data_IF_054255029939
#
_entry.id   IF_054255029939
#
_cell.length_a   1.000
_cell.length_b   1.000
_cell.length_c   1.000
_cell.angle_alpha   90.00
_cell.angle_beta   90.00
_cell.angle_gamma   90.00
#
_symmetry.space_group_name_H-M   'P 1'
#
loop_
_entity.id
_entity.type
_entity.pdbx_description
1 polymer ?
#
# COMPACT_ATOMS: atom_id res chain seq x y z
N UNK A 1 -3.60 -6.09 -20.93
CA UNK A 1 -4.57 -6.13 -19.61
C UNK A 1 -3.92 -7.59 -18.87
N UNK A 2 -4.21 -8.56 -18.88
CA UNK A 2 -4.06 -9.87 -18.05
C UNK A 2 -2.01 -10.17 -18.54
N UNK A 3 -2.01 -10.00 -19.43
CA UNK A 3 -0.27 -10.35 -19.78
C UNK A 3 0.64 -9.12 -19.26
N UNK A 4 -0.46 -8.28 -19.22
CA UNK A 4 0.63 -7.04 -18.57
C UNK A 4 0.61 -7.43 -17.04
N UNK A 5 -0.59 -7.52 -16.32
CA UNK A 5 -0.31 -8.29 -14.87
C UNK A 5 0.08 -9.20 -14.83
N UNK A 6 0.17 -10.06 -15.56
CA UNK A 6 1.59 -11.48 -15.49
C UNK A 6 2.97 -10.90 -15.02
N UNK A 7 2.76 -9.93 -15.99
CA UNK A 7 4.68 -9.31 -16.21
C UNK A 7 4.86 -8.63 -14.55
N UNK A 8 3.90 -7.73 -14.36
CA UNK A 8 3.96 -7.21 -13.00
C UNK A 8 4.51 -8.36 -12.13
N UNK A 9 3.33 -9.31 -11.94
CA UNK A 9 3.38 -10.16 -10.68
C UNK A 9 5.14 -11.01 -10.89
N UNK A 10 5.28 -10.90 -12.25
CA UNK A 10 6.82 -11.67 -12.26
C UNK A 10 7.72 -10.97 -11.52
N UNK A 11 7.87 -9.68 -12.38
CA UNK A 11 8.92 -8.67 -11.88
C UNK A 11 8.83 -8.24 -10.17
N UNK A 12 7.29 -8.72 -9.81
CA UNK A 12 6.99 -8.49 -8.59
C UNK A 12 7.91 -9.84 -7.40
N UNK A 13 7.79 -10.91 -7.83
CA UNK A 13 8.78 -11.88 -7.04
C UNK A 13 10.02 -11.56 -7.01
N UNK A 14 10.88 -10.81 -8.02
CA UNK A 14 11.94 -10.69 -8.62
C UNK A 14 12.79 -9.56 -7.16
N UNK A 15 11.57 -8.84 -6.53
CA UNK A 15 12.36 -7.43 -5.67
C UNK A 15 12.09 -8.28 -3.92
N UNK A 16 12.10 -7.39 -3.48
CA UNK A 16 12.44 -7.59 -1.64
C UNK A 16 11.11 -8.45 -0.85
N UNK A 17 10.12 -7.98 -2.17
CA UNK A 17 8.75 -8.88 -1.32
C UNK A 17 8.99 -10.24 -0.82
N UNK A 18 10.06 -10.91 -1.61
CA UNK A 18 10.03 -12.12 -1.40
C UNK A 18 10.12 -13.18 -0.19
N UNK A 19 11.07 -12.20 0.50
CA UNK A 19 11.48 -11.95 2.18
C UNK A 19 10.72 -11.36 2.72
N UNK A 20 8.94 -10.56 2.47
CA UNK A 20 8.68 -10.73 3.82
C UNK A 20 6.89 -11.37 3.06
N UNK A 21 7.16 -12.91 3.63
CA UNK A 21 6.00 -13.84 3.70
C UNK A 21 4.87 -13.51 4.11
N UNK A 22 4.60 -12.76 5.19
CA UNK A 22 3.92 -11.87 5.43
C UNK A 22 3.18 -10.14 5.32
N UNK A 23 2.38 -10.24 4.31
CA UNK A 23 2.13 -9.28 4.21
C UNK A 23 1.30 -8.21 5.34
N UNK A 24 2.15 -6.95 5.55
CA UNK A 24 1.50 -6.41 6.56
C UNK A 24 0.12 -5.92 6.46
N UNK A 25 -0.45 -5.68 5.54
CA UNK A 25 -1.78 -5.23 5.44
C UNK A 25 -2.99 -6.40 5.88
N UNK A 26 -2.04 -7.55 5.50
CA UNK A 26 -3.58 -9.12 5.87
C UNK A 26 -2.92 -9.53 7.07
N UNK A 27 -4.10 -9.76 7.90
CA UNK A 27 -4.22 -10.41 8.64
C UNK A 27 -5.00 -11.92 9.03
N UNK A 28 -3.38 -12.55 8.12
CA UNK A 28 -3.14 -14.06 7.11
C UNK A 28 -3.86 -14.61 8.97
N UNK A 29 -3.00 -14.29 10.20
CA UNK A 29 -3.58 -15.70 11.42
C UNK A 29 -4.80 -15.63 11.37
N UNK A 30 -6.03 -14.08 11.53
CA UNK A 30 -7.64 -14.43 11.36
C UNK A 30 -7.50 -14.81 10.40
N UNK A 31 -7.36 -15.11 9.27
CA UNK A 31 -7.81 -15.41 7.90
C UNK A 31 -7.65 -16.83 7.72
N UNK A 32 -6.61 -17.51 8.65
CA UNK A 32 -6.47 -18.76 8.64
C UNK A 32 -6.96 -19.82 9.80
N UNK A 33 -7.36 -18.73 11.34
CA UNK A 33 -7.89 -19.59 11.78
C UNK A 33 -9.73 -19.88 11.53
N UNK A 34 -10.26 -18.62 10.85
CA UNK A 34 -11.79 -18.55 10.18
C UNK A 34 -11.58 -19.46 9.25
N UNK A 35 -10.40 -20.33 8.68
CA UNK A 35 -10.54 -21.00 7.67
C UNK A 35 -9.91 -22.62 8.10
N UNK A 36 -10.11 -22.43 9.72
CA UNK A 36 -9.59 -23.71 10.84
C UNK A 36 -8.42 -24.37 9.95
N UNK A 37 -7.50 -23.59 9.57
CA UNK A 37 -6.20 -24.05 9.49
C UNK A 37 -5.77 -24.99 10.74
N UNK A 38 -4.90 -25.81 10.92
CA UNK A 38 -4.50 -26.65 12.45
C UNK A 38 -3.33 -25.38 13.48
N UNK A 39 -3.20 -25.59 14.18
CA UNK A 39 -2.15 -24.79 15.04
C UNK A 39 -0.97 -25.43 14.62
N UNK A 40 -0.34 -26.63 14.10
CA UNK A 40 0.97 -27.25 13.85
C UNK A 40 0.98 -26.71 12.35
N UNK A 41 -0.13 -26.73 11.78
CA UNK A 41 0.49 -25.83 10.17
C UNK A 41 0.77 -24.20 10.75
N UNK A 42 -0.05 -23.72 11.20
CA UNK A 42 0.00 -22.20 11.67
C UNK A 42 1.43 -21.60 12.23
N UNK A 43 1.90 -22.63 13.04
CA UNK A 43 3.09 -22.45 14.24
C UNK A 43 4.21 -22.50 13.37
N UNK A 44 4.16 -23.80 12.03
CA UNK A 44 5.10 -24.18 11.03
C UNK A 44 5.39 -22.80 10.24
N UNK A 45 4.31 -22.02 9.91
CA UNK A 45 4.11 -20.82 8.95
C UNK A 45 4.89 -19.66 9.91
N UNK A 46 4.65 -19.54 10.56
CA UNK A 46 4.80 -18.55 11.72
C UNK A 46 6.27 -18.90 12.13
N UNK A 47 7.17 -20.11 12.14
CA UNK A 47 8.32 -20.32 12.48
C UNK A 47 9.11 -20.07 10.67
N UNK A 48 8.55 -20.24 10.11
CA UNK A 48 9.06 -19.78 8.48
C UNK A 48 8.80 -18.43 8.24
N UNK A 49 7.73 -17.36 8.58
CA UNK A 49 7.96 -16.06 8.63
C UNK A 49 9.42 -15.77 9.44
N UNK A 50 9.67 -16.20 10.47
CA UNK A 50 11.04 -15.79 11.27
C UNK A 50 12.01 -15.83 10.76
N UNK A 51 12.30 -17.55 10.20
CA UNK A 51 13.50 -17.74 9.47
C UNK A 51 13.55 -16.67 8.28
N UNK A 52 12.11 -16.13 7.64
CA UNK A 52 12.72 -15.33 6.44
C UNK A 52 12.92 -13.63 6.99
N UNK A 53 12.50 -13.17 7.49
CA UNK A 53 12.86 -11.79 8.25
C UNK A 53 14.04 -12.24 9.12
N UNK A 54 14.81 -13.05 9.73
CA UNK A 54 16.08 -13.24 9.52
C UNK A 54 17.11 -13.13 8.42
N UNK A 55 16.78 -14.18 7.15
CA UNK A 55 17.39 -14.36 6.16
C UNK A 55 17.28 -12.45 5.53
N UNK A 56 16.40 -11.99 5.68
CA UNK A 56 15.44 -10.56 5.02
C UNK A 56 17.08 -9.25 5.63
N UNK A 57 17.39 -9.40 6.83
CA UNK A 57 18.38 -8.81 7.80
C UNK A 57 19.82 -9.04 7.04
N UNK A 58 20.49 -9.83 6.74
CA UNK A 58 21.67 -10.51 6.08
C UNK A 58 21.38 -9.89 4.39
N UNK A 59 20.11 -9.28 4.08
CA UNK A 59 20.19 -8.87 2.84
C UNK A 59 20.15 -7.07 2.69
N UNK A 60 20.18 -6.66 4.49
CA UNK A 60 19.88 -5.82 4.90
C UNK A 60 18.07 -4.49 4.24
N UNK A 61 17.23 -6.34 4.44
CA UNK A 61 16.13 -5.57 3.75
C UNK A 61 14.80 -5.82 5.53
N UNK A 62 14.58 -4.74 5.94
CA UNK A 62 13.74 -4.68 7.34
C UNK A 62 12.45 -4.03 7.12
N UNK A 63 11.64 -4.27 7.77
CA UNK A 63 10.18 -3.52 8.28
C UNK A 63 10.22 -2.56 8.46
N UNK A 64 9.48 -1.39 7.22
CA UNK A 64 9.05 -0.44 8.54
C UNK A 64 8.67 -0.72 9.33
N UNK A 65 7.67 0.82 10.36
CA UNK A 65 7.13 0.81 11.56
C UNK A 65 5.96 0.41 11.61
N UNK A 66 5.30 1.15 10.26
CA UNK A 66 4.03 0.86 9.58
C UNK A 66 4.07 -0.58 10.01
N UNK A 67 4.48 -1.13 8.90
CA UNK A 67 4.37 -2.78 9.05
C UNK A 67 4.58 -3.93 10.23
N UNK A 68 6.30 -3.60 11.11
CA UNK A 68 6.61 -3.96 12.37
C UNK A 68 4.86 -3.81 13.26
N UNK A 69 4.15 -2.63 13.20
CA UNK A 69 3.18 -1.97 14.32
C UNK A 69 2.25 -3.12 13.89
N UNK A 70 1.92 -2.78 12.70
CA UNK A 70 0.60 -3.74 12.28
C UNK A 70 0.87 -5.44 12.52
N UNK A 71 1.76 -5.73 11.79
CA UNK A 71 1.95 -6.98 12.56
C UNK A 71 2.11 -7.40 14.63
N UNK A 72 2.58 -6.96 14.61
CA UNK A 72 2.16 -7.01 16.49
C UNK A 72 0.75 -6.76 16.84
N UNK A 73 0.13 -5.90 15.95
CA UNK A 73 -1.53 -5.80 16.35
C UNK A 73 -1.87 -7.35 16.04
N UNK A 74 -1.76 -8.05 15.02
CA UNK A 74 -2.05 -9.36 14.48
C UNK A 74 -2.15 -10.41 15.07
N UNK A 75 -0.63 -9.91 16.26
CA UNK A 75 -0.44 -10.91 17.06
C UNK A 75 -0.83 -11.10 18.41
N UNK A 76 -1.41 -9.88 18.65
CA UNK A 76 -1.70 -9.65 19.85
C UNK A 76 -2.83 -10.12 20.10
N UNK A 77 -2.73 -11.05 21.55
CA UNK A 77 -3.95 -12.19 22.03
C UNK A 77 -3.92 -13.51 21.45
N UNK A 78 -3.03 -13.71 20.49
CA UNK A 78 -3.15 -15.15 19.89
C UNK A 78 -1.36 -15.76 19.88
N UNK A 79 -2.07 -16.93 20.97
CA UNK A 79 -1.12 -17.80 21.40
C UNK A 79 0.12 -18.53 20.41
N UNK A 80 -0.32 -19.34 19.16
CA UNK A 80 0.11 -19.12 18.52
C UNK A 80 0.74 -18.45 17.56
N UNK A 81 0.78 -16.85 17.54
CA UNK A 81 1.99 -16.13 16.89
C UNK A 81 2.99 -16.24 18.31
N UNK A 82 2.91 -15.88 19.74
CA UNK A 82 3.92 -15.60 20.54
C UNK A 82 5.37 -15.78 19.59
N UNK A 83 6.13 -16.92 19.08
CA UNK A 83 7.43 -16.97 18.78
C UNK A 83 7.41 -15.95 17.63
N UNK A 84 6.59 -15.66 16.76
CA UNK A 84 6.95 -14.47 15.84
C UNK A 84 7.04 -13.08 17.28
N UNK A 85 6.01 -12.83 17.75
CA UNK A 85 5.99 -11.88 18.87
C UNK A 85 6.99 -11.56 19.48
N UNK A 86 7.38 -12.40 20.08
CA UNK A 86 9.08 -12.69 20.64
C UNK A 86 10.16 -11.95 19.62
N UNK A 87 10.52 -12.51 18.45
CA UNK A 87 11.36 -12.11 17.43
C UNK A 87 10.64 -10.49 17.34
N UNK A 88 9.53 -9.95 16.73
CA UNK A 88 9.57 -9.51 16.72
C UNK A 88 9.52 -7.79 17.86
N UNK A 89 9.80 -8.50 19.13
CA UNK A 89 9.54 -7.11 20.22
C UNK A 89 11.04 -6.59 20.27
N UNK A 90 12.24 -7.13 19.42
CA UNK A 90 13.44 -6.45 19.98
C UNK A 90 13.60 -6.22 18.26
N UNK A 91 12.90 -6.42 17.84
CA UNK A 91 13.48 -6.20 15.91
C UNK A 91 13.54 -4.57 15.45
N UNK A 92 14.95 -4.27 14.76
CA UNK A 92 14.74 -3.14 14.27
C UNK A 92 14.24 -2.33 13.05
N UNK A 93 13.22 -2.05 12.89
CA UNK A 93 12.98 -1.13 11.72
C UNK A 93 13.50 -0.10 11.30
N UNK A 94 13.10 -0.48 9.68
CA UNK A 94 14.13 1.42 8.60
C UNK A 94 13.15 2.20 9.28
N UNK A 95 13.85 3.23 9.37
CA UNK A 95 13.39 4.62 9.49
C UNK A 95 12.58 4.93 8.27
N UNK A 96 12.44 5.09 7.40
CA UNK A 96 11.39 5.43 6.40
C UNK A 96 10.39 4.60 5.92
N UNK A 97 9.18 4.97 5.74
CA UNK A 97 8.20 4.03 5.70
C UNK A 97 7.67 3.61 4.32
N UNK A 98 8.23 4.62 3.79
CA UNK A 98 8.20 4.11 1.63
C UNK A 98 9.64 3.15 1.10
N UNK A 99 9.52 2.99 -0.07
CA UNK A 99 10.12 1.49 -0.70
C UNK A 99 11.72 2.05 -1.16
N UNK A 100 11.55 3.32 -1.13
CA UNK A 100 12.94 4.12 -1.84
C UNK A 100 14.02 3.59 -0.98
N UNK A 101 14.00 3.64 0.79
CA UNK A 101 14.64 2.71 1.88
C UNK A 101 15.05 1.31 1.29
N UNK A 102 14.64 0.29 0.60
CA UNK A 102 14.91 -0.87 0.57
C UNK A 102 15.88 -0.45 -0.41
N UNK A 103 16.84 -1.54 -0.79
CA UNK A 103 17.53 -1.80 -2.34
C UNK A 103 16.69 -2.24 -3.15
N UNK A 104 17.20 -1.82 -4.20
CA UNK A 104 16.51 -1.70 -5.76
C UNK A 104 14.87 -0.79 -5.50
N UNK A 105 14.63 0.11 -4.22
CA UNK A 105 13.14 0.21 -4.16
C UNK A 105 12.74 1.50 -5.12
N UNK A 106 13.56 2.30 -5.49
CA UNK A 106 12.95 3.12 -6.76
C UNK A 106 12.44 2.57 -7.77
N UNK A 107 13.25 1.11 -8.22
CA UNK A 107 13.14 0.69 -9.48
C UNK A 107 11.91 -0.21 -8.92
N UNK A 108 11.74 -0.53 -7.98
CA UNK A 108 10.51 -1.51 -7.56
C UNK A 108 9.25 -0.70 -7.29
N UNK A 109 9.42 0.68 -6.98
CA UNK A 109 8.13 1.75 -6.94
C UNK A 109 7.89 1.96 -8.59
N UNK A 110 8.91 1.96 -9.43
CA UNK A 110 8.68 2.35 -11.00
C UNK A 110 7.86 1.53 -11.42
N UNK A 111 8.14 0.06 -11.13
CA UNK A 111 7.28 -1.20 -11.95
C UNK A 111 5.86 -1.02 -11.31
N UNK A 112 5.83 -0.65 -9.67
CA UNK A 112 4.28 -0.53 -9.63
C UNK A 112 3.69 0.32 -10.14
N UNK A 113 4.18 1.66 -10.46
CA UNK A 113 3.62 2.89 -10.83
C UNK A 113 3.71 2.46 -12.57
N UNK A 114 4.26 1.84 -13.27
CA UNK A 114 4.66 0.99 -14.82
C UNK A 114 3.00 0.63 -14.94
N UNK A 115 2.30 -0.88 -13.80
CA UNK A 115 1.14 -0.76 -14.00
C UNK A 115 0.21 -0.44 -13.34
N UNK A 116 0.19 0.22 -12.12
CA UNK A 116 -1.09 1.46 -11.83
C UNK A 116 -1.50 2.51 -12.66
N UNK A 117 -0.76 3.22 -12.98
CA UNK A 117 -0.92 4.06 -13.68
C UNK A 117 -1.50 3.57 -15.17
N UNK A 118 -0.59 2.92 -15.72
CA UNK A 118 -0.71 1.96 -17.16
C UNK A 118 0.39 1.98 -18.21
N UNK A 119 1.71 3.21 -17.51
CA UNK A 119 2.02 3.74 -18.82
C UNK A 119 3.82 4.00 -17.82
N UNK A 120 5.28 3.84 -18.37
CA UNK A 120 6.10 3.61 -17.78
C UNK A 120 6.29 5.55 -17.81
N UNK A 121 6.09 5.82 -16.66
CA UNK A 121 6.37 7.61 -16.48
C UNK A 121 7.42 7.97 -15.19
N UNK A 122 7.76 8.57 -15.63
CA UNK A 122 9.33 8.67 -14.39
C UNK A 122 8.32 9.35 -13.13
N UNK A 123 8.58 9.32 -12.13
CA UNK A 123 7.30 9.45 -10.99
C UNK A 123 7.84 11.28 -10.68
N UNK A 124 8.62 11.47 -10.88
CA UNK A 124 8.76 12.94 -10.98
C UNK A 124 7.86 14.07 -12.05
N UNK A 125 7.70 13.57 -13.10
CA UNK A 125 6.47 14.24 -14.46
C UNK A 125 5.28 13.75 -13.44
N UNK A 126 5.08 12.66 -13.21
CA UNK A 126 3.72 12.14 -12.77
C UNK A 126 3.39 13.54 -11.26
N UNK A 127 4.60 13.03 -10.17
CA UNK A 127 4.38 14.47 -8.98
C UNK A 127 3.99 15.46 -10.23
N UNK A 128 4.98 16.39 -10.55
CA UNK A 128 4.97 17.49 -11.36
C UNK A 128 3.31 18.14 -11.62
N UNK A 129 2.69 16.47 -12.68
CA UNK A 129 1.11 16.91 -12.99
C UNK A 129 0.33 16.75 -11.67
N UNK A 130 0.67 16.18 -10.37
CA UNK A 130 -0.89 15.67 -9.38
C UNK A 130 -0.41 17.30 -9.09
N UNK A 131 0.39 17.56 -8.77
CA UNK A 131 0.88 18.94 -7.95
C UNK A 131 0.58 20.32 -8.73
N UNK A 132 0.74 20.43 -10.44
CA UNK A 132 -0.43 20.80 -10.85
C UNK A 132 -1.59 21.11 -11.10
N UNK A 133 -2.52 20.23 -10.59
CA UNK A 133 -3.98 19.38 -10.58
C UNK A 133 -4.25 19.89 -9.41
N UNK A 134 -3.38 19.91 -8.37
CA UNK A 134 -4.11 20.54 -6.89
C UNK A 134 -3.78 21.74 -6.77
N UNK A 135 -3.03 22.88 -7.73
CA UNK A 135 -2.34 24.25 -7.55
C UNK A 135 -3.95 24.58 -8.38
N UNK A 136 -4.84 24.03 -9.07
CA UNK A 136 -5.89 24.78 -9.83
C UNK A 136 -7.00 24.94 -9.09
N UNK A 137 -6.84 24.13 -8.10
CA UNK A 137 -7.99 24.00 -7.02
C UNK A 137 -7.40 24.94 -5.77
N UNK A 138 -7.88 26.31 -5.73
CA UNK A 138 -7.68 27.10 -4.84
C UNK A 138 -8.53 27.41 -3.95
N UNK A 139 -9.13 25.76 -3.56
CA UNK A 139 -10.27 25.68 -2.79
C UNK A 139 -9.79 25.58 -1.61
N UNK A 140 -10.47 26.02 -0.09
CA UNK A 140 -10.54 25.48 1.56
C UNK A 140 -9.77 24.04 1.25
N UNK A 141 -9.28 23.47 2.45
CA UNK A 141 -9.12 22.07 2.33
C UNK A 141 -10.63 21.21 2.42
N UNK A 142 -10.46 19.81 1.68
CA UNK A 142 -11.46 19.74 1.32
C UNK A 142 -12.45 18.75 1.96
N UNK A 143 -13.33 19.00 2.78
CA UNK A 143 -14.15 17.86 3.90
C UNK A 143 -14.06 16.65 3.11
N UNK A 144 -13.78 15.74 3.76
CA UNK A 144 -13.87 13.62 3.24
C UNK A 144 -14.70 13.29 4.30
N UNK A 145 -15.23 12.56 3.24
CA UNK A 145 -16.81 11.53 4.10
C UNK A 145 -16.00 10.49 4.64
N UNK A 146 -16.54 9.81 5.73
CA UNK A 146 -15.91 8.94 6.25
C UNK A 146 -15.92 7.62 5.67
N UNK A 147 -14.32 7.06 5.28
CA UNK A 147 -14.42 6.01 4.20
C UNK A 147 -14.06 4.71 4.83
N UNK A 148 -14.00 3.71 4.55
CA UNK A 148 -13.52 2.65 4.83
C UNK A 148 -12.19 1.84 4.28
N UNK A 149 -10.89 2.49 5.23
CA UNK A 149 -9.61 2.30 4.49
C UNK A 149 -9.04 0.82 5.11
N UNK A 150 -10.28 -0.44 5.67
CA UNK A 150 -9.86 -1.51 5.50
C UNK A 150 -9.45 -2.12 3.86
N UNK A 151 -8.23 -2.28 3.82
CA UNK A 151 -7.63 -2.91 2.53
C UNK A 151 -7.29 -1.78 1.63
N UNK A 152 -6.96 -2.08 0.49
CA UNK A 152 -6.34 -1.30 -0.27
C UNK A 152 -7.59 -0.09 -0.83
N UNK A 153 -7.31 1.01 -1.07
CA UNK A 153 -8.47 2.28 -0.82
C UNK A 153 -8.82 2.39 -2.35
N UNK A 154 -7.48 2.16 -3.19
CA UNK A 154 -7.96 2.27 -4.62
C UNK A 154 -9.13 0.90 -5.35
N UNK A 155 -8.48 0.01 -4.35
CA UNK A 155 -9.59 -1.12 -4.87
C UNK A 155 -11.28 -0.77 -3.97
N UNK A 156 -11.08 -0.24 -2.69
CA UNK A 156 -12.64 0.13 -2.34
C UNK A 156 -13.62 0.93 -3.15
N UNK A 157 -12.65 2.15 -3.75
CA UNK A 157 -13.24 3.23 -4.57
C UNK A 157 -14.14 2.27 -5.88
N UNK A 158 -13.66 1.20 -6.08
CA UNK A 158 -13.60 0.62 -7.29
C UNK A 158 -14.77 0.03 -7.29
N UNK A 159 -14.30 -1.31 -6.39
CA UNK A 159 -15.48 -1.87 -6.44
C UNK A 159 -17.31 -1.14 -5.82
N UNK A 160 -17.15 0.09 -5.17
CA UNK A 160 -18.30 0.89 -4.21
C UNK A 160 -19.13 1.30 -5.59
N UNK A 161 -18.18 1.75 -7.05
CA UNK A 161 -18.57 2.42 -8.30
C UNK A 161 -18.63 1.96 -9.73
N UNK A 162 -17.66 0.40 -9.87
CA UNK A 162 -17.59 -0.14 -10.96
C UNK A 162 -17.63 -1.40 -10.92
N UNK A 163 -18.14 -2.03 -11.93
CA UNK A 163 -17.96 -3.84 -12.21
C UNK A 163 -16.24 -3.95 -12.04
N UNK A 164 -16.02 -4.89 -11.12
CA UNK A 164 -14.61 -5.63 -11.22
C UNK A 164 -13.81 -6.31 -12.13
N UNK A 165 -13.19 -5.98 -12.84
CA UNK A 165 -12.70 -6.78 -13.93
C UNK A 165 -11.99 -7.87 -13.40
N UNK A 166 -12.21 -9.44 -13.31
CA UNK A 166 -11.14 -10.56 -12.83
C UNK A 166 -9.47 -10.40 -13.25
N UNK A 167 -8.69 -10.67 -12.16
CA UNK A 167 -7.32 -9.99 -11.91
C UNK A 167 -7.02 -11.69 -11.45
N UNK A 168 -5.16 -11.27 -11.52
CA UNK A 168 -4.29 -11.85 -11.23
C UNK A 168 -3.62 -11.83 -9.48
N UNK A 169 -4.04 -10.77 -9.29
CA UNK A 169 -3.30 -10.22 -7.68
C UNK A 169 -3.91 -10.54 -6.83
N UNK A 170 -3.76 -11.33 -6.11
CA UNK A 170 -4.70 -11.45 -4.50
C UNK A 170 -4.45 -10.32 -3.89
N UNK A 171 -3.10 -9.39 -3.91
CA UNK A 171 -3.05 -8.63 -3.24
C UNK A 171 -4.39 -7.17 -3.26
N UNK A 172 -4.89 -7.18 -4.49
CA UNK A 172 -5.66 -6.57 -5.05
C UNK A 172 -7.00 -7.76 -5.40
N UNK A 173 -7.20 -8.46 -4.36
CA UNK A 173 -8.39 -9.05 -4.18
C UNK A 173 -8.98 -9.91 -5.67
N UNK A 174 -7.71 -10.02 -6.59
CA UNK A 174 -8.19 -11.22 -7.85
C UNK A 174 -8.85 -9.82 -8.51
N UNK A 175 -8.76 -8.85 -8.44
CA UNK A 175 -9.43 -7.89 -9.80
C UNK A 175 -8.08 -7.00 -9.93
N UNK A 176 -8.33 -6.50 -11.50
CA UNK A 176 -7.29 -6.22 -11.82
C UNK A 176 -7.90 -4.56 -12.12
N UNK A 177 -7.05 -4.19 -11.07
CA UNK A 177 -7.28 -2.09 -11.18
C UNK A 177 -7.09 -2.07 -11.87
N UNK A 178 -6.05 -1.37 -12.89
CA UNK A 178 -6.00 -1.07 -14.40
C UNK A 178 -7.37 -1.25 -15.06
N UNK A 179 -7.67 -2.48 -15.49
CA UNK A 179 -8.72 -3.49 -16.60
C UNK A 179 -10.16 -2.08 -15.97
N UNK A 180 -10.14 -2.76 -14.29
CA UNK A 180 -11.81 -1.91 -14.28
C UNK A 180 -11.47 -0.57 -13.87
N UNK A 181 -10.29 0.41 -13.78
CA UNK A 181 -10.20 1.97 -14.02
C UNK A 181 -10.87 2.32 -15.62
N UNK A 182 -10.39 1.28 -16.42
CA UNK A 182 -10.63 1.82 -17.68
C UNK A 182 -11.61 1.57 -18.74
N UNK A 183 -12.47 0.32 -18.01
CA UNK A 183 -14.00 0.15 -18.62
C UNK A 183 -15.22 0.81 -17.68
N UNK A 184 -14.83 1.55 -16.39
CA UNK A 184 -15.34 2.20 -15.93
C UNK A 184 -15.46 3.61 -16.09
N UNK A 185 -16.82 4.34 -16.40
CA UNK A 185 -16.91 5.78 -16.51
C UNK A 185 -17.00 6.32 -15.21
N UNK A 186 -16.29 6.22 -14.24
CA UNK A 186 -15.98 6.87 -13.14
C UNK A 186 -16.24 8.34 -13.12
N UNK A 187 -16.96 9.49 -12.37
CA UNK A 187 -17.51 9.98 -12.28
C UNK A 187 -17.06 10.58 -10.85
N UNK A 188 -15.96 11.26 -10.31
CA UNK A 188 -15.92 11.55 -8.92
C UNK A 188 -16.16 13.07 -8.46
N UNK A 189 -16.86 13.10 -7.68
CA UNK A 189 -17.01 14.45 -7.19
C UNK A 189 -15.64 15.26 -7.16
N UNK A 190 -15.60 16.81 -7.05
CA UNK A 190 -14.68 17.31 -7.13
C UNK A 190 -13.30 17.29 -5.22
N UNK A 191 -14.30 16.79 -4.50
CA UNK A 191 -13.62 16.36 -3.20
C UNK A 191 -13.02 15.46 -3.21
N UNK A 192 -13.30 14.01 -3.44
CA UNK A 192 -13.12 13.13 -4.01
C UNK A 192 -11.43 13.00 -5.08
N UNK A 193 -11.64 13.82 -6.02
CA UNK A 193 -10.68 13.78 -7.26
C UNK A 193 -9.63 14.84 -5.97
N UNK A 194 -9.90 15.64 -5.28
CA UNK A 194 -8.58 16.52 -4.84
C UNK A 194 -8.70 15.64 -3.73
N UNK A 195 -8.72 14.02 -2.90
CA UNK A 195 -8.30 13.25 -1.74
C UNK A 195 -7.28 12.70 -2.55
N UNK A 196 -8.15 12.15 -4.00
CA UNK A 196 -7.00 11.46 -4.72
C UNK A 196 -5.85 11.90 -5.38
N UNK A 197 -6.04 12.93 -5.88
CA UNK A 197 -4.60 13.49 -6.38
C UNK A 197 -4.12 13.68 -4.78
N UNK A 198 -4.04 14.18 -3.39
CA UNK A 198 -3.36 14.54 -2.36
C UNK A 198 -2.95 13.27 -2.17
N UNK A 199 -3.40 12.05 -2.27
CA UNK A 199 -3.18 10.41 -2.29
C UNK A 199 -1.96 10.13 -2.70
N UNK A 200 -2.08 10.60 -4.24
CA UNK A 200 -1.03 10.66 -5.09
C UNK A 200 0.29 11.26 -4.92
N UNK A 201 -0.02 11.96 -4.40
CA UNK A 201 1.06 13.02 -4.18
C UNK A 201 2.33 12.78 -2.89
N UNK A 202 0.97 12.68 -1.47
CA UNK A 202 2.24 11.27 -0.45
C UNK A 202 2.54 10.54 -0.97
N UNK A 203 2.18 9.65 -1.69
CA UNK A 203 2.59 8.00 -2.13
C UNK A 203 3.50 8.21 -3.38
N UNK A 204 3.85 9.30 -3.90
CA UNK A 204 5.01 9.97 -4.76
C UNK A 204 6.12 10.24 -3.66
N UNK A 205 5.57 11.15 -2.67
CA UNK A 205 6.49 11.65 -1.98
C UNK A 205 7.44 10.26 -0.84
N UNK A 206 6.46 9.66 -0.40
CA UNK A 206 6.99 8.47 0.86
C UNK A 206 7.96 7.38 -0.60
N UNK A 207 6.78 6.97 -1.30
CA UNK A 207 7.94 5.88 -2.22
C UNK A 207 9.16 6.51 -2.83
N UNK A 208 8.62 7.46 -3.42
CA UNK A 208 10.13 8.01 -4.54
C UNK A 208 11.22 9.24 -3.69
N UNK A 209 10.67 9.66 -2.82
CA UNK A 209 11.37 11.33 -2.22
C UNK A 209 11.40 10.88 -1.32
N UNK A 210 11.16 9.76 -0.74
CA UNK A 210 11.28 9.42 0.69
C UNK A 210 10.89 10.13 2.03
N UNK A 211 9.89 10.98 1.77
CA UNK A 211 9.26 11.54 3.07
C UNK A 211 9.14 10.50 4.02
N UNK A 212 9.01 11.46 5.32
CA UNK A 212 8.93 10.79 6.46
C UNK A 212 7.46 11.33 6.71
N UNK A 213 6.81 10.00 7.61
CA UNK A 213 5.69 10.04 7.89
C UNK A 213 5.15 11.10 8.34
N UNK A 214 5.69 12.26 9.14
CA UNK A 214 5.11 13.41 9.58
C UNK A 214 4.80 14.45 8.41
N UNK A 215 6.03 14.40 7.35
CA UNK A 215 5.65 15.34 6.23
C UNK A 215 4.58 14.73 5.02
N UNK A 216 4.16 13.63 5.53
CA UNK A 216 2.99 12.92 4.54
C UNK A 216 1.72 13.50 5.31
N UNK A 217 1.74 13.44 6.90
CA UNK A 217 0.60 13.92 7.63
C UNK A 217 0.10 15.31 7.24
N UNK A 218 1.62 15.92 7.51
CA UNK A 218 1.54 17.50 7.28
C UNK A 218 0.95 17.82 5.63
N UNK A 219 1.36 17.49 4.75
CA UNK A 219 1.15 17.43 3.40
C UNK A 219 -0.74 16.78 3.38
N UNK A 220 -1.17 15.85 3.67
CA UNK A 220 -2.35 15.58 3.40
C UNK A 220 -3.45 17.01 4.53
N UNK A 221 -3.26 17.04 5.87
CA UNK A 221 -4.20 17.62 6.21
C UNK A 221 -4.00 19.40 5.90
N UNK A 222 -3.32 19.63 5.15
CA UNK A 222 -3.00 21.40 4.68
C UNK A 222 -4.01 21.27 3.60
N UNK A 223 -4.09 19.79 3.16
CA UNK A 223 -5.25 19.73 1.73
C UNK A 223 -6.23 19.26 2.12
N UNK A 224 -6.80 18.32 3.02
CA UNK A 224 -7.85 17.96 3.24
C UNK A 224 -8.39 18.41 4.58
N UNK A 225 -9.70 18.38 5.12
CA UNK A 225 -10.54 18.92 6.51
C UNK A 225 -10.30 17.09 7.08
N UNK A 226 -9.04 16.92 7.72
CA UNK A 226 -8.63 15.20 8.19
C UNK A 226 -8.43 15.51 9.82
N UNK A 227 -9.33 14.52 10.54
CA UNK A 227 -8.39 14.47 12.20
C UNK A 227 -7.26 14.16 11.90
N UNK A 228 -6.03 13.55 12.93
CA UNK A 228 -4.82 12.75 12.98
C UNK A 228 -5.07 11.32 12.86
N UNK A 229 -6.02 10.99 13.41
CA UNK A 229 -6.60 9.68 12.86
C UNK A 229 -6.67 9.58 11.62
N UNK A 230 -7.83 10.04 11.27
CA UNK A 230 -7.94 10.19 9.75
C UNK A 230 -6.59 9.99 8.55
N UNK A 231 -5.91 11.04 9.03
CA UNK A 231 -4.53 11.06 8.28
C UNK A 231 -3.37 10.10 8.51
N UNK A 232 -3.69 9.59 9.31
CA UNK A 232 -2.82 8.62 9.59
C UNK A 232 -2.93 7.40 9.19
N UNK A 233 -4.45 6.99 9.39
CA UNK A 233 -4.94 5.94 7.88
C UNK A 233 -4.30 6.00 6.80
N UNK A 234 -4.76 7.15 6.04
CA UNK A 234 -4.42 7.48 4.55
C UNK A 234 -2.82 6.98 5.13
N UNK A 235 -1.65 7.58 5.31
CA UNK A 235 -0.83 7.56 5.15
C UNK A 235 -0.82 6.04 5.25
N UNK A 236 -0.81 5.52 6.68
CA UNK A 236 -0.59 3.70 6.33
C UNK A 236 -1.09 3.04 5.05
N UNK A 237 -2.16 2.96 4.75
CA UNK A 237 -2.66 2.96 3.40
C UNK A 237 -2.14 3.04 2.32
N UNK A 238 -1.53 4.00 2.17
CA UNK A 238 -0.23 5.00 0.71
C UNK A 238 0.48 3.96 1.58
N UNK A 239 1.43 3.64 2.47
CA UNK A 239 2.41 3.26 2.77
C UNK A 239 2.49 1.45 2.08
N UNK A 240 1.53 0.88 2.85
CA UNK A 240 1.36 -0.45 2.26
C UNK A 240 0.37 -0.91 0.78
N UNK A 241 0.39 -0.22 -0.03
CA UNK A 241 -0.61 -0.02 -0.83
C UNK A 241 0.66 0.90 -2.09
N UNK A 242 1.92 1.15 -2.11
CA UNK A 242 2.36 1.62 -2.93
C UNK A 242 1.61 1.61 -4.56
N UNK A 243 1.82 3.14 -4.93
CA UNK A 243 1.17 3.44 -6.53
C UNK A 243 -0.14 2.68 -6.88
N UNK A 244 -0.70 1.87 -5.99
CA UNK A 244 -1.93 1.59 -5.95
C UNK A 244 -3.42 2.76 -6.69
N UNK A 245 -3.10 3.82 -5.59
CA UNK A 245 -4.26 4.89 -5.70
C UNK A 245 -3.35 5.71 -7.43
N UNK A 246 -2.40 5.52 -7.79
CA UNK A 246 -2.23 6.49 -9.49
C UNK A 246 -2.91 5.91 -10.57
N UNK A 247 -3.72 4.70 -9.97
CA UNK A 247 -4.54 4.15 -11.36
C UNK A 247 -5.95 4.79 -11.34
N UNK A 248 -6.36 6.50 -10.57
CA UNK A 248 -7.21 7.24 -11.57
C UNK A 248 -6.74 8.38 -11.69
N UNK A 249 -5.22 8.77 -11.83
CA UNK A 249 -4.86 9.65 -12.46
C UNK A 249 -5.17 10.29 -13.95
N UNK A 250 -5.26 9.12 -14.61
CA UNK A 250 -5.52 9.34 -16.17
C UNK A 250 -7.52 9.73 -15.92
N UNK A 251 -8.06 9.82 -15.51
CA UNK A 251 -9.59 9.94 -15.11
C UNK A 251 -9.78 11.40 -14.03
N UNK A 252 -8.93 11.98 -13.68
CA UNK A 252 -9.20 13.21 -12.78
C UNK A 252 -8.89 14.50 -13.70
#
# INVERSE_FOLDING_TARGET
>A
MQRDELDYLKIQQRYPARYFPWPAHVNVLDNALNQSVNDKALASWISGVVKRLEAAKESNLYLSRIELDKLKGYLSNQPVGNVLMEYLRDYKPRSGIGLYQLPNGKEWYQSKLNFYYGEPVAPNVLLNQVQYALSQDNAKPAVVDSFDIRGPLALKILTQHCEPVEGLSWLDGYVNVPATVAQCQLKLAPQRQRMLLTLMEIDIGIHYQGWSYKQAMVTLQTRLELTDEQASNFVENVALHPASVLVFLSIL
#
